data_IF_460172411747
#
_entry.id   IF_460172411747
#
_cell.length_a   1.000
_cell.length_b   1.000
_cell.length_c   1.000
_cell.angle_alpha   90.00
_cell.angle_beta   90.00
_cell.angle_gamma   90.00
#
_symmetry.space_group_name_H-M   'P 1'
#
loop_
_entity.id
_entity.type
_entity.pdbx_description
1 polymer ?
#
# COMPACT_ATOMS: atom_id res chain seq x y z
N UNK A 1 -12.55 1.36 -34.93
CA UNK A 1 -12.92 2.43 -34.21
C UNK A 1 -12.45 2.77 -33.04
N UNK A 2 -12.67 4.07 -32.63
CA UNK A 2 -12.02 4.94 -31.50
C UNK A 2 -12.26 4.30 -29.96
N UNK A 3 -11.44 4.12 -29.32
CA UNK A 3 -11.78 3.81 -27.84
C UNK A 3 -12.92 5.00 -27.12
N UNK A 4 -13.50 4.49 -26.62
CA UNK A 4 -14.24 6.07 -25.98
C UNK A 4 -13.96 5.86 -24.55
N UNK A 5 -14.35 4.41 -24.13
CA UNK A 5 -14.25 4.24 -22.45
C UNK A 5 -13.29 3.66 -22.18
N UNK A 6 -12.67 3.09 -20.64
CA UNK A 6 -12.08 2.27 -20.11
C UNK A 6 -12.59 2.47 -18.75
N UNK A 7 -13.05 0.33 -18.68
CA UNK A 7 -13.44 0.30 -17.22
C UNK A 7 -13.04 -0.83 -16.49
N UNK A 8 -12.75 -0.62 -15.28
CA UNK A 8 -12.46 -2.30 -14.68
C UNK A 8 -13.71 -3.47 -13.99
N UNK A 9 -13.74 -4.32 -14.84
CA UNK A 9 -14.22 -5.63 -13.96
C UNK A 9 -14.24 -5.97 -12.59
N UNK A 10 -15.38 -5.56 -11.78
CA UNK A 10 -15.50 -5.86 -10.67
C UNK A 10 -14.60 -5.02 -9.52
N UNK A 11 -14.03 -3.62 -10.16
CA UNK A 11 -13.24 -3.02 -9.64
C UNK A 11 -13.80 -2.19 -8.69
N UNK A 12 -13.46 -1.50 -7.32
CA UNK A 12 -13.87 -0.90 -6.48
C UNK A 12 -14.71 0.00 -7.00
N UNK A 13 -14.63 0.90 -8.09
CA UNK A 13 -15.32 2.25 -8.96
C UNK A 13 -15.33 1.46 -10.61
N UNK A 14 -15.87 1.97 -11.05
CA UNK A 14 -15.64 1.73 -12.67
C UNK A 14 -14.25 2.20 -13.63
N UNK A 15 -13.87 3.21 -13.00
CA UNK A 15 -12.33 3.20 -13.28
C UNK A 15 -11.26 2.74 -12.43
N UNK A 16 -11.63 2.11 -11.23
CA UNK A 16 -10.73 1.69 -10.43
C UNK A 16 -10.82 0.07 -9.43
N UNK A 17 -9.17 -0.77 -9.92
CA UNK A 17 -9.49 -1.76 -9.57
C UNK A 17 -8.22 -2.30 -8.88
N UNK A 18 -8.12 -3.18 -8.02
CA UNK A 18 -6.91 -4.12 -7.36
C UNK A 18 -6.78 -5.46 -7.50
N UNK A 19 -5.97 -6.02 -7.30
CA UNK A 19 -5.79 -7.32 -7.30
C UNK A 19 -4.22 -7.90 -6.16
N UNK A 20 -4.58 -8.80 -5.27
CA UNK A 20 -3.21 -9.11 -4.54
C UNK A 20 -3.02 -10.65 -5.15
N UNK A 21 -1.56 -10.85 -5.47
CA UNK A 21 -0.97 -11.97 -5.91
C UNK A 21 0.55 -12.09 -4.93
N UNK A 22 -0.12 -13.32 -4.98
CA UNK A 22 0.90 -14.26 -4.26
C UNK A 22 2.26 -14.45 -5.19
N UNK A 23 3.82 -13.69 -4.44
CA UNK A 23 5.19 -14.01 -5.33
C UNK A 23 5.37 -15.83 -5.90
N UNK A 24 5.73 -15.99 -6.85
CA UNK A 24 6.15 -16.97 -6.96
C UNK A 24 7.22 -17.01 -7.97
N UNK A 25 7.99 -18.06 -8.26
CA UNK A 25 8.22 -18.25 -9.76
C UNK A 25 7.56 -18.39 -10.81
N UNK A 26 8.15 -17.03 -12.13
CA UNK A 26 7.16 -16.67 -12.96
C UNK A 26 5.80 -16.24 -12.52
N UNK A 27 5.76 -15.93 -11.97
CA UNK A 27 4.22 -15.16 -11.49
C UNK A 27 3.78 -14.51 -12.34
N UNK A 28 2.54 -14.22 -12.89
CA UNK A 28 2.23 -13.24 -13.93
C UNK A 28 0.64 -12.87 -13.72
N UNK A 29 0.56 -11.64 -14.16
CA UNK A 29 -0.72 -11.41 -13.67
C UNK A 29 -1.59 -11.08 -14.99
N UNK A 30 -2.74 -11.38 -16.35
CA UNK A 30 -3.42 -10.62 -16.77
C UNK A 30 -4.11 -9.49 -16.11
N UNK A 31 -3.62 -8.43 -16.69
CA UNK A 31 -4.29 -6.84 -16.09
C UNK A 31 -5.25 -6.60 -17.67
N UNK A 32 -5.01 -7.05 -18.47
CA UNK A 32 -5.64 -6.95 -20.00
C UNK A 32 -7.36 -7.54 -19.59
N UNK A 33 -7.44 -8.68 -18.85
CA UNK A 33 -8.59 -9.59 -18.99
C UNK A 33 -9.44 -8.92 -17.44
N UNK A 34 -9.16 -8.05 -17.26
CA UNK A 34 -9.38 -6.73 -15.85
C UNK A 34 -10.42 -6.10 -16.74
N UNK A 35 -10.24 -5.50 -17.79
CA UNK A 35 -10.84 -4.69 -18.39
C UNK A 35 -11.97 -4.78 -19.37
N UNK A 36 -12.98 -3.61 -19.14
CA UNK A 36 -14.06 -3.26 -20.22
C UNK A 36 -14.00 -2.32 -21.42
N UNK A 37 -13.47 -2.10 -22.15
CA UNK A 37 -13.20 -1.62 -23.51
C UNK A 37 -14.68 -1.07 -23.98
N UNK A 38 -15.04 0.02 -24.49
CA UNK A 38 -16.21 0.82 -24.97
C UNK A 38 -16.26 1.79 -26.18
N UNK A 39 -16.68 1.38 -27.23
CA UNK A 39 -17.18 0.03 -27.78
C UNK A 39 -16.79 -1.28 -27.80
N UNK A 40 -17.36 -2.07 -27.61
CA UNK A 40 -16.64 -3.64 -27.58
C UNK A 40 -15.70 -4.28 -29.01
N UNK A 41 -16.11 -3.30 -30.42
CA UNK A 41 -15.10 -3.96 -31.32
C UNK A 41 -14.71 -2.69 -31.77
N UNK A 42 -13.96 -1.68 -30.74
CA UNK A 42 -12.88 -0.89 -30.63
C UNK A 42 -11.84 -1.45 -31.20
N UNK A 43 -10.59 -0.69 -32.03
CA UNK A 43 -9.97 -1.33 -33.14
C UNK A 43 -8.55 -0.38 -32.50
N UNK A 44 -8.52 -0.13 -31.50
CA UNK A 44 -7.48 1.44 -31.22
C UNK A 44 -6.84 0.77 -29.98
N UNK A 45 -7.27 -0.06 -28.98
CA UNK A 45 -6.33 -0.87 -28.20
C UNK A 45 -6.04 0.07 -26.87
N UNK A 46 -5.64 -0.44 -25.98
CA UNK A 46 -4.88 0.41 -24.87
C UNK A 46 -3.20 0.27 -24.60
N UNK A 47 -2.74 1.05 -24.10
CA UNK A 47 -1.39 1.06 -23.01
C UNK A 47 -1.09 1.23 -21.89
N UNK A 48 -0.41 0.64 -21.46
CA UNK A 48 -0.11 0.79 -19.79
C UNK A 48 1.02 1.55 -19.50
N UNK A 49 1.42 2.25 -18.31
CA UNK A 49 2.18 3.37 -17.97
C UNK A 49 2.14 2.04 -16.26
N UNK A 50 3.56 1.90 -15.79
CA UNK A 50 3.66 1.71 -14.75
C UNK A 50 4.15 2.73 -13.73
N UNK A 51 3.75 2.34 -12.31
CA UNK A 51 4.09 3.47 -11.30
C UNK A 51 4.34 2.38 -10.17
N UNK A 52 5.62 2.37 -10.05
CA UNK A 52 6.30 1.39 -9.11
C UNK A 52 7.53 1.11 -9.81
N UNK A 53 8.34 0.54 -8.69
CA UNK A 53 9.57 0.28 -9.10
C UNK A 53 9.52 -1.02 -10.29
N UNK A 54 10.24 -0.92 -11.50
CA UNK A 54 10.64 -2.37 -12.22
C UNK A 54 11.12 -3.64 -11.33
N UNK A 55 11.88 -3.69 -10.22
CA UNK A 55 12.34 -4.59 -9.81
C UNK A 55 10.78 -5.18 -8.53
N UNK A 56 10.08 -5.07 -8.50
CA UNK A 56 8.62 -5.12 -8.50
C UNK A 56 7.90 -6.18 -9.15
N UNK A 57 7.39 -5.02 -10.57
CA UNK A 57 6.58 -5.71 -11.49
C UNK A 57 6.77 -5.22 -12.66
N UNK A 58 6.93 -5.55 -13.91
CA UNK A 58 7.08 -4.99 -15.24
C UNK A 58 5.46 -5.58 -15.88
N UNK A 59 4.94 -4.43 -16.70
CA UNK A 59 4.10 -4.68 -17.73
C UNK A 59 4.43 -4.69 -19.39
N UNK A 60 3.72 -6.01 -20.25
CA UNK A 60 3.98 -6.01 -21.27
C UNK A 60 3.18 -5.23 -22.11
N UNK A 61 2.76 -4.50 -23.46
CA UNK A 61 2.32 -4.12 -24.55
C UNK A 61 0.91 -4.91 -24.83
N UNK A 62 0.73 -5.71 -24.47
CA UNK A 62 -0.55 -7.19 -24.23
C UNK A 62 -1.54 -7.15 -22.62
N UNK A 63 -0.31 -6.28 -21.54
CA UNK A 63 -1.13 -6.49 -20.31
C UNK A 63 -1.01 -7.51 -19.89
N UNK A 64 -0.11 -7.91 -19.85
CA UNK A 64 0.78 -9.05 -18.56
C UNK A 64 1.34 -8.17 -17.95
N UNK A 65 1.49 -8.51 -16.68
CA UNK A 65 2.69 -8.03 -15.29
C UNK A 65 2.96 -9.09 -15.05
N UNK A 66 3.97 -9.05 -15.25
CA UNK A 66 5.54 -9.73 -14.79
C UNK A 66 6.09 -9.29 -12.94
N UNK A 67 5.28 -10.28 -11.74
CA UNK A 67 5.63 -10.10 -10.56
C UNK A 67 7.09 -10.52 -10.38
N UNK A 68 8.07 -9.85 -9.99
CA UNK A 68 9.72 -9.85 -9.52
C UNK A 68 9.60 -10.01 -7.90
N UNK A 69 8.74 -9.17 -7.12
CA UNK A 69 9.13 -8.68 -5.82
C UNK A 69 8.24 -8.16 -5.17
N UNK A 70 8.09 -7.90 -3.91
CA UNK A 70 7.11 -7.83 -3.32
C UNK A 70 6.90 -6.27 -3.03
N UNK A 71 5.57 -5.70 -3.53
CA UNK A 71 5.23 -4.73 -3.26
C UNK A 71 3.62 -4.71 -4.14
N UNK A 72 3.31 -3.31 -4.05
CA UNK A 72 2.49 -2.67 -5.64
C UNK A 72 3.18 -1.83 -5.93
N UNK A 73 2.41 -2.35 -7.11
CA UNK A 73 2.56 -1.51 -8.63
C UNK A 73 1.10 -0.82 -9.11
N UNK A 74 0.83 0.78 -9.19
CA UNK A 74 -0.17 1.03 -9.91
C UNK A 74 0.26 1.05 -11.51
N UNK A 75 -0.95 0.22 -12.19
CA UNK A 75 -0.47 0.66 -13.80
C UNK A 75 -1.98 1.65 -13.80
N UNK A 76 -1.41 2.39 -15.31
CA UNK A 76 -2.61 3.65 -15.84
C UNK A 76 -2.86 2.70 -16.65
N UNK A 77 -3.54 2.83 -17.28
CA UNK A 77 -4.56 2.21 -18.64
C UNK A 77 -4.88 3.61 -19.34
N UNK A 78 -4.48 3.79 -20.36
CA UNK A 78 -5.32 5.10 -21.25
C UNK A 78 -5.14 4.64 -22.92
N UNK A 79 -5.90 5.18 -23.50
CA UNK A 79 -6.19 4.83 -24.66
C UNK A 79 -4.84 5.23 -26.02
N UNK A 80 -4.42 4.32 -26.51
CA UNK A 80 -3.39 4.65 -27.24
C UNK A 80 -2.85 5.54 -28.11
N UNK A 81 -4.38 6.45 -28.20
CA UNK A 81 -4.45 7.63 -28.99
C UNK A 81 -3.79 8.99 -28.17
N UNK A 82 -4.37 8.51 -26.66
CA UNK A 82 -4.04 9.61 -25.69
C UNK A 82 -1.70 9.83 -26.00
N UNK A 83 -1.84 11.18 -26.02
CA UNK A 83 -0.14 11.61 -26.36
C UNK A 83 0.70 11.03 -25.35
N UNK A 84 1.78 10.54 -25.50
CA UNK A 84 3.11 9.72 -24.92
C UNK A 84 3.30 10.02 -23.70
N UNK A 85 3.18 11.92 -23.22
CA UNK A 85 3.58 12.21 -22.33
C UNK A 85 2.73 12.22 -21.09
N UNK A 86 3.06 12.11 -20.04
CA UNK A 86 2.47 11.41 -18.76
C UNK A 86 1.67 11.94 -17.98
N UNK A 87 2.59 13.16 -17.79
CA UNK A 87 2.21 14.99 -17.17
C UNK A 87 0.73 15.49 -17.33
N UNK A 88 0.44 15.00 -19.03
CA UNK A 88 -0.54 15.58 -19.61
C UNK A 88 -1.58 14.98 -19.65
N UNK A 89 -1.35 13.70 -20.21
CA UNK A 89 -2.27 12.54 -20.14
C UNK A 89 -3.46 11.98 -19.09
N UNK A 90 -3.17 12.43 -17.88
CA UNK A 90 -3.71 11.85 -16.97
C UNK A 90 -5.03 12.97 -16.53
N UNK A 91 -5.07 14.30 -16.64
CA UNK A 91 -5.54 15.06 -16.61
C UNK A 91 -6.57 15.24 -17.80
N UNK A 92 -6.25 14.93 -18.75
CA UNK A 92 -7.22 15.23 -20.02
C UNK A 92 -7.88 14.21 -20.90
N UNK A 93 -7.72 12.65 -20.06
CA UNK A 93 -7.76 11.55 -20.86
C UNK A 93 -9.15 11.04 -20.45
N UNK A 94 -10.22 12.28 -19.39
CA UNK A 94 -11.68 11.22 -19.13
C UNK A 94 -11.49 10.19 -19.27
N UNK A 95 -12.68 9.75 -19.71
CA UNK A 95 -13.33 8.31 -19.59
C UNK A 95 -12.21 7.38 -20.08
N UNK A 96 -11.27 7.52 -21.00
CA UNK A 96 -10.06 7.08 -21.25
C UNK A 96 -9.60 6.69 -20.79
N UNK A 97 -9.59 6.35 -19.67
CA UNK A 97 -8.18 5.98 -18.39
C UNK A 97 -8.75 5.10 -17.58
N UNK A 98 -8.26 4.47 -17.09
CA UNK A 98 -8.52 3.62 -15.68
C UNK A 98 -7.15 3.23 -14.89
N UNK A 99 -7.38 3.00 -13.64
CA UNK A 99 -6.17 2.91 -12.53
C UNK A 99 -6.55 0.98 -12.05
N UNK A 100 -5.28 0.52 -11.85
CA UNK A 100 -5.31 -0.42 -11.22
C UNK A 100 -3.60 -1.10 -10.76
N UNK A 101 -3.92 -1.33 -9.63
CA UNK A 101 -2.71 -2.23 -8.56
C UNK A 101 -3.39 -2.88 -8.60
N UNK A 102 -1.58 -3.75 -8.56
CA UNK A 102 -1.16 -5.14 -8.22
C UNK A 102 -0.08 -5.31 -7.01
N UNK A 103 -0.81 -5.62 -6.05
CA UNK A 103 -0.16 -5.78 -4.80
C UNK A 103 0.54 -7.46 -4.79
N UNK A 104 1.85 -7.42 -5.51
CA UNK A 104 2.38 -8.58 -4.71
C UNK A 104 2.87 -8.77 -3.03
N UNK A 105 2.17 -9.87 -2.72
CA UNK A 105 2.53 -10.30 -1.31
C UNK A 105 3.71 -11.32 -1.18
N UNK A 106 4.25 -11.51 -0.06
CA UNK A 106 5.12 -12.42 0.24
C UNK A 106 4.50 -14.20 0.33
N UNK A 107 4.67 -15.40 -0.37
CA UNK A 107 3.82 -16.32 0.06
C UNK A 107 4.17 -16.83 1.48
N UNK A 108 4.78 -16.34 2.66
CA UNK A 108 5.31 -16.12 3.99
C UNK A 108 4.08 -15.36 4.62
N UNK A 109 3.98 -14.62 4.06
CA UNK A 109 2.74 -13.57 4.41
C UNK A 109 1.37 -14.08 5.09
N UNK A 110 0.87 -14.06 6.19
CA UNK A 110 -0.43 -15.01 6.83
C UNK A 110 -1.71 -14.36 6.18
N UNK A 111 -2.56 -14.76 6.28
CA UNK A 111 -3.96 -14.74 5.93
C UNK A 111 -4.33 -13.60 6.92
N UNK A 112 -4.82 -12.04 6.06
CA UNK A 112 -5.63 -11.23 7.06
C UNK A 112 -6.79 -11.09 6.95
N UNK A 113 -7.49 -12.38 6.81
CA UNK A 113 -9.05 -12.11 6.41
C UNK A 113 -9.55 -11.95 8.47
N UNK A 114 -10.43 -11.07 7.88
CA UNK A 114 -11.25 -10.50 9.92
C UNK A 114 -10.17 -9.81 10.24
N UNK A 115 -8.91 -9.35 10.26
CA UNK A 115 -8.23 -8.56 10.98
C UNK A 115 -8.78 -7.36 11.26
N UNK A 116 -8.37 -6.59 12.28
CA UNK A 116 -8.59 -4.97 12.56
C UNK A 116 -7.58 -4.63 13.42
N UNK A 117 -7.12 -2.96 13.53
CA UNK A 117 -6.66 -2.50 14.67
C UNK A 117 -8.03 -2.63 15.76
N UNK A 118 -7.79 -3.64 17.33
CA UNK A 118 -8.67 -3.85 17.72
C UNK A 118 -9.08 -2.70 19.11
N UNK A 119 -7.70 -2.44 19.20
CA UNK A 119 -7.46 -1.01 19.77
C UNK A 119 -6.50 -0.07 19.54
N UNK A 120 -6.42 1.75 19.96
CA UNK A 120 -5.37 2.11 19.97
C UNK A 120 -4.99 3.65 20.40
N UNK A 121 -4.46 4.46 21.41
CA UNK A 121 -4.43 5.74 21.07
C UNK A 121 -4.82 6.74 20.61
N UNK A 122 -5.61 7.33 20.92
CA UNK A 122 -6.11 8.84 20.54
C UNK A 122 -7.41 8.47 19.34
N UNK A 123 -7.80 9.28 18.49
CA UNK A 123 -8.16 9.06 17.66
C UNK A 123 -7.96 8.44 15.74
N UNK A 124 -8.36 7.37 15.70
CA UNK A 124 -8.13 6.98 14.59
C UNK A 124 -8.43 7.97 13.10
N UNK A 125 -7.32 8.52 12.06
CA UNK A 125 -7.40 9.30 11.68
C UNK A 125 -6.38 8.81 10.42
N UNK A 126 -7.26 9.10 8.92
CA UNK A 126 -6.59 8.53 7.79
C UNK A 126 -7.92 8.36 6.46
N UNK A 127 -7.76 8.47 5.43
CA UNK A 127 -8.74 8.15 4.29
C UNK A 127 -9.72 7.64 4.18
N UNK A 128 -9.66 5.95 4.99
CA UNK A 128 -10.92 5.60 5.17
C UNK A 128 -11.51 5.43 6.75
N UNK A 129 -10.74 5.56 7.52
CA UNK A 129 -11.01 6.01 8.94
C UNK A 129 -11.44 4.72 10.08
N UNK A 130 -10.97 3.16 9.26
CA UNK A 130 -11.57 2.22 9.25
C UNK A 130 -10.57 1.59 10.46
N UNK A 131 -10.88 0.42 11.29
CA UNK A 131 -10.08 -0.55 11.96
C UNK A 131 -9.22 -1.52 10.88
N UNK A 132 -9.83 -1.43 9.36
CA UNK A 132 -9.77 -2.70 8.82
C UNK A 132 -8.30 -2.23 7.72
N UNK A 133 -8.65 -0.50 8.11
CA UNK A 133 -8.11 0.08 6.37
C UNK A 133 -6.10 -0.17 6.47
N UNK A 134 -6.06 -1.37 7.39
CA UNK A 134 -4.82 -1.89 7.47
C UNK A 134 -4.34 -3.26 6.59
N UNK A 135 -5.39 -4.00 6.34
CA UNK A 135 -5.84 -5.01 5.87
C UNK A 135 -6.78 -5.73 5.12
N UNK A 136 -7.33 -5.03 4.09
CA UNK A 136 -8.49 -4.72 3.20
C UNK A 136 -7.80 -4.58 1.80
N UNK A 137 -6.34 -4.93 1.71
CA UNK A 137 -5.40 -4.70 0.67
C UNK A 137 -5.79 -3.77 -0.32
N UNK A 138 -6.36 -2.52 -0.14
CA UNK A 138 -6.37 -1.66 -0.68
C UNK A 138 -5.61 -0.10 -0.61
N UNK A 139 -4.68 -0.72 -1.35
CA UNK A 139 -3.68 0.23 -1.49
C UNK A 139 -3.82 1.73 -1.44
N UNK A 140 -3.39 2.32 -0.93
CA UNK A 140 -3.55 4.29 -0.80
C UNK A 140 -2.29 4.36 -1.82
N UNK A 141 -2.56 4.69 -3.32
CA UNK A 141 -0.73 5.66 -3.80
C UNK A 141 -1.05 6.92 -3.16
N UNK A 142 -1.95 7.88 -2.99
CA UNK A 142 -2.03 9.10 -3.01
C UNK A 142 -1.78 10.12 -4.07
N UNK A 143 -1.22 9.95 -4.23
CA UNK A 143 -1.04 10.12 -6.30
C UNK A 143 -1.83 10.78 -6.99
N UNK A 144 -3.22 9.80 -7.52
CA UNK A 144 -3.84 9.97 -8.23
C UNK A 144 -5.33 10.55 -7.08
N UNK A 145 -5.61 12.08 -7.97
CA UNK A 145 -7.08 11.57 -6.96
C UNK A 145 -8.05 11.66 -7.56
N UNK A 146 -7.96 11.10 -8.55
CA UNK A 146 -9.80 10.37 -8.99
C UNK A 146 -9.33 8.93 -8.58
N UNK A 147 -8.03 8.11 -7.47
CA UNK A 147 -8.07 6.89 -6.97
C UNK A 147 -8.60 6.98 -5.37
N UNK A 148 -9.71 6.25 -5.43
CA UNK A 148 -9.81 6.17 -3.60
C UNK A 148 -8.19 4.97 -2.70
N UNK A 149 -8.12 5.23 -2.23
CA UNK A 149 -7.01 4.62 -1.30
C UNK A 149 -7.74 4.35 0.41
N UNK A 150 -7.13 3.20 0.40
CA UNK A 150 -7.16 3.06 1.84
C UNK A 150 -6.04 3.40 3.11
N UNK A 151 -6.20 3.94 4.38
CA UNK A 151 -5.07 3.85 5.55
C UNK A 151 -5.62 4.01 6.51
N UNK A 152 -4.48 3.31 7.19
CA UNK A 152 -4.66 3.47 8.70
C UNK A 152 -3.93 4.75 9.84
N UNK A 153 -4.21 5.28 10.27
CA UNK A 153 -3.22 6.84 10.63
C UNK A 153 -3.68 6.76 12.18
N UNK A 154 -2.69 7.70 12.76
CA UNK A 154 -2.91 8.24 14.27
C UNK A 154 -2.38 9.03 14.48
N UNK A 155 -2.60 10.17 14.84
CA UNK A 155 -1.89 11.39 15.57
C UNK A 155 -0.81 11.40 16.46
N UNK A 156 0.57 11.67 15.69
CA UNK A 156 1.70 11.67 16.31
C UNK A 156 1.90 12.19 18.04
N UNK A 157 2.61 11.86 18.68
CA UNK A 157 2.68 12.43 20.02
C UNK A 157 3.50 13.66 19.99
N UNK A 158 3.21 14.89 20.40
CA UNK A 158 3.62 16.03 20.65
C UNK A 158 4.65 16.34 21.40
N UNK A 159 4.67 15.54 22.55
CA UNK A 159 6.00 15.49 23.61
C UNK A 159 6.87 14.61 23.67
N UNK A 160 8.00 14.83 24.68
CA UNK A 160 9.11 13.47 24.01
C UNK A 160 8.38 12.15 24.68
N UNK A 161 7.54 12.16 25.94
CA UNK A 161 7.32 11.24 26.85
C UNK A 161 6.17 10.82 26.50
N UNK A 162 4.77 11.20 25.43
CA UNK A 162 3.82 10.84 24.67
C UNK A 162 3.95 9.67 24.32
N UNK A 163 3.03 9.26 24.26
CA UNK A 163 3.01 7.35 22.99
C UNK A 163 1.90 7.79 22.31
N UNK A 164 2.04 7.02 20.97
CA UNK A 164 0.95 6.32 20.16
C UNK A 164 1.29 5.17 20.15
N UNK A 165 -0.03 4.69 20.33
CA UNK A 165 -0.01 2.94 19.84
C UNK A 165 -1.09 2.62 18.96
N UNK A 166 -1.15 1.09 18.66
CA UNK A 166 -2.11 0.30 18.17
C UNK A 166 -2.03 -1.01 18.18
N UNK A 167 -3.20 -1.76 18.45
CA UNK A 167 -3.19 -3.26 18.87
C UNK A 167 -3.98 -4.01 17.34
N UNK A 168 -3.32 -4.86 16.37
CA UNK A 168 -3.89 -5.58 15.99
C UNK A 168 -4.37 -6.67 16.62
N UNK A 169 -5.53 -6.89 15.99
CA UNK A 169 -6.27 -8.18 16.39
C UNK A 169 -6.13 -9.38 15.16
N UNK A 170 -5.27 -10.67 15.36
CA UNK A 170 -5.29 -11.77 14.34
C UNK A 170 -6.37 -12.57 14.14
N UNK A 171 -7.26 -12.16 14.75
CA UNK A 171 -8.38 -12.85 15.17
C UNK A 171 -8.19 -14.66 15.86
N UNK A 172 -6.77 -14.79 15.90
CA UNK A 172 -6.70 -16.19 16.46
C UNK A 172 -5.01 -15.84 16.88
N UNK A 173 -4.70 -16.82 18.01
CA UNK A 173 -3.37 -17.06 17.67
C UNK A 173 -2.66 -17.48 16.37
N UNK A 174 -1.56 -16.54 16.07
CA UNK A 174 -0.64 -16.80 14.67
C UNK A 174 0.67 -16.70 15.34
N UNK A 175 1.54 -17.52 14.86
CA UNK A 175 2.94 -17.53 15.06
C UNK A 175 3.85 -16.84 14.04
N UNK A 176 4.27 -16.03 14.13
CA UNK A 176 4.92 -14.57 13.46
C UNK A 176 6.57 -14.81 14.02
N UNK A 177 7.55 -13.71 13.00
CA UNK A 177 8.93 -13.75 13.13
C UNK A 177 8.93 -12.54 12.41
N UNK A 178 7.96 -11.61 11.27
CA UNK A 178 8.59 -10.58 10.79
C UNK A 178 7.34 -9.91 10.65
N UNK A 179 6.86 -8.46 10.82
CA UNK A 179 6.22 -7.65 10.14
C UNK A 179 6.39 -6.72 9.20
N UNK A 180 5.85 -6.74 8.59
CA UNK A 180 6.10 -5.28 7.24
C UNK A 180 4.94 -4.44 7.17
N UNK A 181 5.10 -2.88 6.75
CA UNK A 181 4.42 -1.31 6.41
C UNK A 181 4.54 -1.30 4.87
N UNK A 182 3.43 -0.90 4.12
CA UNK A 182 3.23 -0.12 3.20
C UNK A 182 3.20 1.52 3.60
N UNK A 183 3.57 2.38 3.75
CA UNK A 183 3.26 3.12 4.04
C UNK A 183 2.68 4.21 2.87
N UNK A 184 1.77 4.94 3.05
CA UNK A 184 1.02 5.92 2.38
C UNK A 184 1.87 6.83 1.29
N UNK A 185 1.53 6.58 0.00
CA UNK A 185 2.11 7.31 -0.82
C UNK A 185 1.84 9.35 -0.29
N UNK A 186 2.98 10.04 -0.18
CA UNK A 186 2.97 11.17 0.18
C UNK A 186 3.05 12.35 -0.60
N UNK A 187 2.51 13.42 -0.93
CA UNK A 187 2.69 14.51 -1.43
C UNK A 187 3.71 15.43 -1.38
N UNK A 188 4.11 15.16 -0.21
CA UNK A 188 5.68 16.13 -0.19
C UNK A 188 6.73 15.36 0.76
N UNK A 189 7.83 15.03 0.78
CA UNK A 189 8.73 14.11 1.09
C UNK A 189 8.89 14.84 3.07
N UNK A 190 8.80 16.06 2.68
CA UNK A 190 9.07 16.65 4.33
C UNK A 190 7.50 16.94 4.90
N UNK A 191 6.34 16.71 4.89
CA UNK A 191 5.23 16.92 5.37
C UNK A 191 4.72 15.07 5.67
N UNK A 192 5.05 14.51 5.00
CA UNK A 192 4.93 13.41 5.32
C UNK A 192 4.97 12.76 6.62
N UNK A 193 4.30 11.95 7.55
CA UNK A 193 4.85 11.71 8.86
C UNK A 193 4.73 9.88 8.30
N UNK A 194 6.05 9.30 8.84
CA UNK A 194 5.70 7.84 8.49
C UNK A 194 6.50 7.74 10.01
N UNK A 195 6.31 6.20 10.10
CA UNK A 195 7.19 5.03 11.33
C UNK A 195 8.30 5.05 10.34
N UNK A 196 9.34 5.23 11.56
CA UNK A 196 10.45 5.01 11.29
C UNK A 196 11.39 3.71 12.03
N UNK A 197 10.48 3.70 13.08
CA UNK A 197 10.73 2.79 14.30
C UNK A 197 9.30 2.35 14.85
N UNK A 198 9.30 1.45 15.63
CA UNK A 198 8.56 1.52 16.73
C UNK A 198 9.34 1.01 18.10
N UNK A 199 9.26 2.02 19.15
CA UNK A 199 9.89 1.94 20.63
C UNK A 199 9.52 1.15 21.09
N UNK A 200 8.49 0.06 21.26
CA UNK A 200 8.34 -0.99 21.63
C UNK A 200 7.26 -2.01 21.03
N UNK A 201 7.33 -3.73 20.36
CA UNK A 201 6.54 -4.35 20.05
C UNK A 201 6.06 -5.45 21.33
N UNK A 202 4.78 -5.57 21.42
CA UNK A 202 3.92 -6.54 22.81
C UNK A 202 3.18 -7.38 22.23
N UNK A 203 3.15 -8.61 22.88
CA UNK A 203 2.37 -9.60 22.42
C UNK A 203 1.27 -10.06 23.47
N UNK A 204 0.38 -10.29 23.11
CA UNK A 204 -1.07 -10.99 24.06
C UNK A 204 -1.85 -12.01 23.48
N UNK A 205 -2.60 -12.64 24.46
CA UNK A 205 -3.32 -13.95 23.79
C UNK A 205 -4.58 -13.35 24.85
N UNK A 206 -4.71 -12.26 25.36
CA UNK A 206 -6.31 -12.14 26.08
C UNK A 206 -6.98 -10.51 25.79
N UNK A 207 -5.51 -10.04 25.30
CA UNK A 207 -5.65 -8.80 24.87
C UNK A 207 -5.34 -7.30 25.63
N UNK A 208 -5.43 -8.01 26.80
CA UNK A 208 -5.15 -7.19 28.28
C UNK A 208 -4.12 -7.32 29.00
N UNK A 209 -3.43 -8.54 28.76
CA UNK A 209 -2.11 -8.51 29.53
C UNK A 209 -1.09 -8.60 28.03
N UNK A 210 -0.36 -7.52 27.91
CA UNK A 210 0.81 -7.60 27.25
C UNK A 210 2.50 -7.67 28.02
N UNK A 211 2.92 -8.78 27.06
CA UNK A 211 4.44 -9.15 26.94
C UNK A 211 5.50 -8.67 26.01
N UNK A 212 6.28 -7.80 26.83
CA UNK A 212 6.95 -7.72 25.34
C UNK A 212 7.88 -8.36 24.66
N UNK A 213 8.27 -7.71 23.55
CA UNK A 213 8.50 -8.86 22.38
C UNK A 213 9.85 -8.48 21.76
N UNK A 214 9.84 -6.91 21.70
CA UNK A 214 11.01 -6.07 20.69
C UNK A 214 11.09 -4.87 21.72
N UNK A 215 11.76 -3.76 21.50
CA UNK A 215 12.52 -2.88 21.24
C UNK A 215 13.53 -2.10 20.52
N UNK A 216 12.97 -0.88 20.49
CA UNK A 216 13.82 -0.29 19.03
C UNK A 216 13.76 -0.62 18.05
N UNK A 217 12.66 -1.36 17.26
CA UNK A 217 12.89 -1.85 16.33
C UNK A 217 12.63 -1.11 14.91
N UNK A 218 13.99 -0.89 14.30
CA UNK A 218 13.71 0.55 12.94
C UNK A 218 12.62 -0.33 11.67
N UNK A 219 11.75 0.58 11.30
CA UNK A 219 11.25 0.29 10.27
C UNK A 219 11.93 0.94 9.16
N UNK A 220 12.67 0.09 7.88
CA UNK A 220 13.35 0.47 7.14
C UNK A 220 12.50 2.00 6.22
N UNK A 221 13.39 3.12 6.11
CA UNK A 221 12.38 4.02 5.66
C UNK A 221 13.04 4.16 4.19
N UNK A 222 12.31 3.42 3.10
CA UNK A 222 12.57 3.64 1.71
C UNK A 222 12.75 5.22 1.46
N UNK A 223 14.09 5.32 1.81
CA UNK A 223 14.68 6.72 0.99
C UNK A 223 14.53 6.84 -0.16
N UNK A 224 13.89 8.29 -0.79
CA UNK A 224 14.83 9.01 -2.03
C UNK A 224 14.53 8.13 -3.33
N UNK A 225 14.23 7.94 -3.84
CA UNK A 225 13.80 7.56 -5.22
C UNK A 225 12.73 9.04 -6.16
N UNK A 226 13.19 9.89 -6.85
CA UNK A 226 11.99 10.78 -7.10
C UNK A 226 10.97 10.13 -7.99
N UNK A 227 9.95 10.03 -7.50
CA UNK A 227 8.84 9.37 -8.42
C UNK A 227 8.76 10.83 -9.12
N UNK A 228 7.65 11.08 -9.92
CA UNK A 228 6.86 11.74 -10.84
C UNK A 228 5.76 11.69 -9.91
N UNK A 229 4.59 12.74 -9.93
CA UNK A 229 3.85 12.99 -9.62
C UNK A 229 2.72 13.31 -11.20
N UNK A 230 2.31 12.37 -12.25
CA UNK A 230 1.96 13.10 -13.01
C UNK A 230 0.92 14.63 -13.24
N UNK A 231 0.20 14.55 -11.93
CA UNK A 231 -0.97 15.09 -11.32
C UNK A 231 -0.52 16.49 -10.52
N UNK A 232 0.23 16.55 -10.03
CA UNK A 232 0.67 17.50 -9.63
C UNK A 232 2.55 18.27 -10.42
N UNK A 233 2.75 17.98 -11.25
CA UNK A 233 3.70 18.71 -11.90
C UNK A 233 5.31 18.01 -10.96
N UNK A 234 5.43 16.79 -10.57
CA UNK A 234 6.86 15.79 -10.54
C UNK A 234 6.57 16.50 -8.32
N UNK A 235 6.04 16.96 -8.20
CA UNK A 235 5.79 17.43 -6.81
C UNK A 235 5.23 16.04 -5.45
N UNK A 236 5.02 14.71 -6.02
CA UNK A 236 4.89 13.38 -5.43
C UNK A 236 5.77 12.53 -5.96
N UNK A 237 6.73 11.96 -4.98
CA UNK A 237 6.90 10.93 -5.03
C UNK A 237 6.29 9.10 -4.75
N UNK A 238 5.67 8.73 -6.47
CA UNK A 238 5.40 7.42 -6.34
C UNK A 238 6.11 6.18 -5.74
N UNK A 239 7.50 6.47 -6.03
CA UNK A 239 8.17 5.18 -6.27
C UNK A 239 8.52 4.29 -4.78
N UNK A 240 8.75 5.63 -3.99
CA UNK A 240 9.07 5.19 -2.33
C UNK A 240 8.18 4.39 -1.64
N UNK A 241 6.97 4.40 -1.67
CA UNK A 241 5.77 4.14 -0.55
C UNK A 241 5.64 2.14 -0.97
N UNK A 242 5.63 2.21 -2.07
CA UNK A 242 5.33 0.50 -2.86
C UNK A 242 6.01 -0.90 -2.78
N UNK A 243 7.26 -0.21 -1.93
CA UNK A 243 8.37 -0.83 -1.68
C UNK A 243 8.66 -1.59 0.28
N UNK A 244 8.15 -2.01 0.51
CA UNK A 244 8.45 -2.72 2.07
C UNK A 244 9.23 -3.88 2.24
N UNK A 245 9.97 -3.84 3.40
CA UNK A 245 10.90 -5.00 3.56
C UNK A 245 10.51 -5.78 4.71
N UNK A 246 10.77 -6.62 5.21
CA UNK A 246 10.48 -7.52 6.20
C UNK A 246 11.18 -7.11 7.24
N UNK A 247 10.58 -6.59 8.36
CA UNK A 247 11.36 -6.47 9.50
C UNK A 247 11.21 -7.67 10.42
N UNK A 248 12.14 -7.77 10.08
CA UNK A 248 12.49 -9.52 11.97
C UNK A 248 11.94 -8.72 12.89
N UNK A 249 11.08 -9.62 13.93
CA UNK A 249 11.27 -9.83 14.80
C UNK A 249 12.81 -10.47 15.76
N UNK A 250 13.13 -9.85 17.13
CA UNK A 250 14.17 -10.90 17.51
C UNK A 250 13.98 -12.56 17.59
N UNK A 251 12.81 -13.12 17.94
CA UNK A 251 12.65 -14.32 17.89
C UNK A 251 11.02 -14.35 17.43
N UNK A 252 10.96 -15.16 16.68
CA UNK A 252 9.57 -16.34 16.97
C UNK A 252 8.74 -15.86 17.58
N UNK A 253 7.62 -15.51 17.63
CA UNK A 253 6.52 -15.34 18.74
C UNK A 253 5.44 -16.03 18.58
N UNK A 254 4.35 -16.26 19.21
CA UNK A 254 2.72 -16.78 19.04
C UNK A 254 2.27 -15.66 19.93
N UNK A 255 1.18 -15.13 19.00
CA UNK A 255 0.17 -14.25 20.07
C UNK A 255 -1.22 -14.44 19.16
N UNK A 256 -2.32 -13.61 19.68
CA UNK A 256 -3.30 -13.33 18.83
C UNK A 256 -3.33 -12.07 18.66
N UNK A 257 -2.62 -11.35 19.55
CA UNK A 257 -2.87 -9.47 19.61
C UNK A 257 -1.37 -9.03 19.41
N UNK A 258 -0.74 -8.23 18.45
CA UNK A 258 0.39 -7.50 18.55
C UNK A 258 0.30 -5.81 18.70
N UNK A 259 0.81 -5.58 19.76
CA UNK A 259 0.74 -4.15 20.28
C UNK A 259 2.07 -3.34 19.65
N UNK A 260 1.76 -2.19 18.63
CA UNK A 260 2.86 -1.68 18.26
C UNK A 260 3.04 -0.12 18.51
N UNK A 261 4.35 0.36 19.55
CA UNK A 261 4.15 1.30 20.13
C UNK A 261 5.29 2.27 19.71
N UNK A 262 4.64 4.05 19.84
CA UNK A 262 5.83 4.43 18.92
C UNK A 262 5.98 5.58 20.02
N UNK A 263 7.17 6.31 20.23
CA UNK A 263 7.23 7.87 21.02
C UNK A 263 7.38 8.98 19.93
N UNK A 264 7.70 10.04 20.08
CA UNK A 264 7.76 11.01 19.26
C UNK A 264 8.96 10.93 18.27
N UNK A 265 10.24 10.43 18.36
CA UNK A 265 11.22 10.19 17.81
C UNK A 265 11.10 9.01 16.83
N UNK A 266 9.87 8.37 17.00
CA UNK A 266 9.40 6.94 16.11
C UNK A 266 9.09 7.23 14.63
N UNK A 267 8.99 8.94 14.58
CA UNK A 267 8.57 9.23 13.33
C UNK A 267 9.27 10.21 12.81
N UNK A 268 9.01 10.43 11.20
CA UNK A 268 9.90 11.20 10.17
C UNK A 268 8.60 12.40 10.05
N UNK A 269 9.21 13.15 9.37
CA UNK A 269 7.95 14.28 8.61
C UNK A 269 7.39 15.25 9.63
N UNK A 270 6.64 16.62 9.25
CA UNK A 270 6.25 17.34 9.90
C UNK A 270 4.57 17.40 10.09
N UNK A 271 3.83 16.17 9.38
CA UNK A 271 2.83 15.81 9.29
C UNK A 271 2.42 15.50 10.67
N UNK A 272 0.88 15.68 11.14
CA UNK A 272 0.53 15.40 12.81
C UNK A 272 0.15 14.00 13.09
N UNK A 273 -0.10 13.26 11.78
CA UNK A 273 -0.56 11.90 11.54
C UNK A 273 0.18 10.98 11.16
N UNK A 274 0.76 9.57 11.41
CA UNK A 274 1.65 8.91 10.41
C UNK A 274 0.08 8.57 10.24
N UNK A 275 0.69 7.72 8.32
CA UNK A 275 -0.28 6.74 7.91
C UNK A 275 0.32 5.43 7.77
N UNK A 276 0.00 4.55 6.95
CA UNK A 276 0.18 3.59 6.28
C UNK A 276 -0.81 2.59 5.49
N UNK A 277 -0.32 2.45 4.08
CA UNK A 277 -2.12 2.07 3.73
C UNK A 277 -2.37 0.32 3.99
N UNK A 278 -0.88 -0.66 4.00
CA UNK A 278 -1.27 -1.68 4.35
C UNK A 278 -0.20 -2.63 5.44
N UNK A 279 -0.52 -3.59 6.72
CA UNK A 279 0.21 -3.95 7.45
C UNK A 279 0.72 -5.58 7.42
N UNK A 280 1.14 -6.27 7.11
CA UNK A 280 1.94 -7.68 7.02
C UNK A 280 2.43 -8.28 7.83
N UNK A 281 2.06 -9.45 8.37
CA UNK A 281 2.67 -10.28 9.62
C UNK A 281 3.01 -11.62 8.95
N UNK A 282 4.10 -12.27 9.00
CA UNK A 282 4.34 -13.33 8.33
C UNK A 282 5.58 -14.64 9.52
N UNK A 283 5.86 -15.71 8.90
CA UNK A 283 6.75 -16.55 9.17
C UNK A 283 7.77 -17.02 8.06
N UNK A 284 8.71 -16.16 8.09
CA UNK A 284 9.49 -17.05 6.86
C UNK A 284 10.49 -17.83 7.65
N UNK A 285 10.86 -19.25 7.07
CA UNK A 285 12.13 -20.12 7.55
C UNK A 285 13.77 -19.33 7.69
#
# INVERSE_FOLDING_TARGET
MALEKIEIKNGATAIQGSASVVLGENTTFDLYAQLQLSPANQTEGVKYIAYGPEEIATIDENGIVTCKGVGTVTFVILAKSNPANPGDDFKNAGAKKAYFAVNITDPHDLDRTGWEVSANSGAISGTAGSKTAAFDNVFDPGVFKDVKGSNFGLTKPTTADGEVWFVVDMQKEQTVNYFRLMHQSCRNTDRSCRWKKFSAILGSNDGETFTQIASDVEVPNLDNAPGIDPNDGGSRNIDKYHTCSNVKLPNTVKYRYLKFVGKKDCFTGTAKTCQFSEMYLGIDE
#
